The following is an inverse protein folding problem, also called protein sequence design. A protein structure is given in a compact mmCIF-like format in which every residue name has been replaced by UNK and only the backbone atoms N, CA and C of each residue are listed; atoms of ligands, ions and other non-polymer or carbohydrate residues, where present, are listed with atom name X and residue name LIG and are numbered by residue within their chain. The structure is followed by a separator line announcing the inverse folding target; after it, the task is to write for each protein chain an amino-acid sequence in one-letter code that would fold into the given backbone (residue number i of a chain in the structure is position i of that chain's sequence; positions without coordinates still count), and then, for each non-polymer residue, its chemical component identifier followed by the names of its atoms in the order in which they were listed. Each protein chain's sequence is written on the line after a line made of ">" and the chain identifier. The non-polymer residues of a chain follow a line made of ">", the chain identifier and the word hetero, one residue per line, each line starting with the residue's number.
data_IF_554901063002
#
_entry.id   IF_554901063002
#
_cell.length_a   1.000
_cell.length_b   1.000
_cell.length_c   1.000
_cell.angle_alpha   90.00
_cell.angle_beta   90.00
_cell.angle_gamma   90.00
#
_symmetry.space_group_name_H-M   'P 1'
#
loop_
_entity.id
_entity.type
_entity.pdbx_description
1 polymer ?
#
# COMPACT_ATOMS: atom_id res chain seq x y z
N UNK A 1 -14.07 13.59 24.45
CA UNK A 1 -15.32 13.27 24.80
C UNK A 1 -15.01 11.54 24.67
N UNK A 2 -15.33 11.51 25.17
CA UNK A 2 -15.12 9.45 25.77
C UNK A 2 -15.55 8.68 24.45
N UNK A 3 -14.53 7.49 24.15
CA UNK A 3 -14.88 6.84 23.46
C UNK A 3 -15.95 6.03 23.27
N UNK A 4 -16.50 5.97 25.10
CA UNK A 4 -17.80 5.08 25.10
C UNK A 4 -18.58 5.75 24.76
N UNK A 5 -18.65 7.24 24.91
CA UNK A 5 -19.89 8.33 24.74
C UNK A 5 -19.76 8.15 23.39
N UNK A 6 -18.94 8.20 22.34
CA UNK A 6 -19.02 8.29 20.86
C UNK A 6 -19.76 7.13 20.64
N UNK A 7 -19.28 6.07 20.74
CA UNK A 7 -20.05 4.74 20.57
C UNK A 7 -21.34 4.46 20.65
N UNK A 8 -22.06 5.24 21.97
CA UNK A 8 -23.09 5.47 22.50
C UNK A 8 -24.29 5.62 21.64
N UNK A 9 -23.64 7.20 21.33
CA UNK A 9 -24.01 8.21 20.59
C UNK A 9 -24.11 8.05 19.63
N UNK A 10 -23.31 7.66 18.46
CA UNK A 10 -23.52 6.98 17.35
C UNK A 10 -24.64 5.70 17.10
N UNK A 11 -25.08 5.24 18.09
CA UNK A 11 -26.11 4.12 18.18
C UNK A 11 -26.97 4.38 18.80
N UNK A 12 -27.62 5.45 19.70
CA UNK A 12 -28.47 6.32 19.75
C UNK A 12 -28.91 7.07 18.70
N UNK A 13 -28.41 7.95 18.05
CA UNK A 13 -28.86 8.40 16.48
C UNK A 13 -29.75 8.25 15.47
N UNK A 14 -30.79 7.69 15.28
CA UNK A 14 -31.90 7.36 14.69
C UNK A 14 -31.76 7.67 13.14
N UNK A 15 -30.70 8.27 13.05
CA UNK A 15 -30.60 8.61 11.40
C UNK A 15 -29.77 7.37 10.52
N UNK A 16 -29.89 6.71 10.62
CA UNK A 16 -29.51 5.22 10.24
C UNK A 16 -30.53 4.22 9.58
N UNK A 17 -31.83 4.50 9.99
CA UNK A 17 -33.23 3.70 10.16
C UNK A 17 -33.59 4.24 8.74
N UNK A 18 -32.68 5.30 8.07
CA UNK A 18 -34.03 5.93 6.43
C UNK A 18 -32.81 5.48 5.70
N UNK A 19 -31.64 5.05 5.75
CA UNK A 19 -31.14 4.86 4.15
C UNK A 19 -31.15 3.29 4.26
N UNK A 20 -32.33 2.74 3.47
CA UNK A 20 -32.44 1.05 3.35
C UNK A 20 -31.17 0.56 2.75
N UNK A 21 -30.71 1.15 2.04
CA UNK A 21 -29.49 0.40 0.97
C UNK A 21 -28.09 0.74 1.49
N UNK A 22 -27.50 1.43 2.89
CA UNK A 22 -26.22 0.97 3.19
C UNK A 22 -25.33 -0.79 3.88
N UNK A 23 -26.48 -1.05 4.18
CA UNK A 23 -26.07 -2.28 4.64
C UNK A 23 -26.94 -3.53 3.78
N UNK A 24 -26.73 -3.05 2.48
CA UNK A 24 -27.19 -4.15 1.19
C UNK A 24 -25.89 -4.58 0.81
N UNK A 25 -24.75 -3.79 1.01
CA UNK A 25 -23.82 -4.53 0.45
C UNK A 25 -22.65 -5.66 1.57
N UNK A 26 -23.42 -6.66 0.63
CA UNK A 26 -22.81 -7.87 1.26
C UNK A 26 -21.49 -8.19 1.03
N UNK A 27 -20.06 -8.50 1.34
CA UNK A 27 -18.72 -8.55 1.25
C UNK A 27 -18.84 -9.36 0.46
N UNK A 28 -19.33 -10.44 0.35
CA UNK A 28 -19.50 -11.53 -1.01
C UNK A 28 -20.09 -10.64 -2.49
N UNK A 29 -20.03 -9.39 -2.86
CA UNK A 29 -20.77 -8.29 -3.64
C UNK A 29 -19.54 -7.74 -4.17
N UNK A 30 -18.78 -7.48 -3.20
CA UNK A 30 -17.58 -6.33 -3.67
C UNK A 30 -16.11 -7.18 -3.25
N UNK A 31 -15.25 -6.81 -4.55
CA UNK A 31 -13.73 -7.14 -3.88
C UNK A 31 -13.31 -6.51 -2.75
N UNK A 32 -12.70 -6.86 -1.89
CA UNK A 32 -12.19 -6.15 -0.88
C UNK A 32 -10.64 -6.66 -0.60
N UNK A 33 -9.83 -5.57 -0.59
CA UNK A 33 -8.55 -5.11 -0.68
C UNK A 33 -8.07 -4.70 0.83
N UNK A 34 -6.60 -5.49 1.04
CA UNK A 34 -6.33 -4.58 2.28
C UNK A 34 -5.10 -3.99 1.55
N UNK A 35 -4.64 -2.61 1.43
CA UNK A 35 -3.91 -2.02 0.76
C UNK A 35 -2.14 -1.96 1.33
N UNK A 36 -2.16 -2.63 2.76
CA UNK A 36 -1.02 -2.42 3.63
C UNK A 36 -1.49 -3.32 4.84
N UNK A 37 -1.50 -4.66 4.49
CA UNK A 37 -1.56 -6.00 5.26
C UNK A 37 -0.45 -6.63 5.05
N UNK A 38 -0.48 -8.27 5.58
CA UNK A 38 0.91 -8.87 6.06
C UNK A 38 0.14 -10.24 6.02
N UNK A 39 0.93 -11.41 5.30
CA UNK A 39 0.79 -12.86 5.78
C UNK A 39 2.37 -13.22 6.43
N UNK A 40 2.01 -13.97 7.23
CA UNK A 40 2.78 -14.63 8.18
C UNK A 40 3.37 -16.20 8.03
N UNK A 41 4.14 -16.59 7.88
CA UNK A 41 4.31 -18.10 8.58
C UNK A 41 3.58 -18.68 9.60
N UNK A 42 3.32 -17.79 10.28
CA UNK A 42 2.72 -18.42 11.91
C UNK A 42 1.39 -18.52 11.42
N UNK A 43 0.65 -17.75 10.73
CA UNK A 43 -0.95 -17.79 10.34
C UNK A 43 -1.08 -19.47 10.21
N UNK A 44 -2.07 -19.88 11.33
CA UNK A 44 -2.58 -20.96 10.99
C UNK A 44 -3.89 -21.04 9.96
N UNK A 45 -3.70 -22.50 9.70
CA UNK A 45 -5.09 -22.79 8.27
C UNK A 45 -6.10 -22.35 8.81
N UNK A 46 -6.69 -22.58 9.52
CA UNK A 46 -8.16 -21.78 10.12
C UNK A 46 -8.20 -20.34 10.47
N UNK A 47 -6.63 -19.32 10.81
CA UNK A 47 -6.83 -18.25 10.78
C UNK A 47 -6.93 -17.90 8.98
N UNK A 48 -5.98 -18.53 8.36
CA UNK A 48 -6.11 -18.55 7.06
C UNK A 48 -7.69 -18.37 6.26
N UNK A 49 -8.50 -19.45 6.61
CA UNK A 49 -9.91 -19.46 6.26
C UNK A 49 -10.74 -18.60 6.86
N UNK A 50 -10.96 -17.84 8.19
CA UNK A 50 -11.47 -16.69 8.51
C UNK A 50 -10.84 -15.74 7.95
N UNK A 51 -10.06 -15.03 7.21
CA UNK A 51 -9.68 -14.13 6.77
C UNK A 51 -10.41 -14.21 5.43
N UNK A 52 -10.53 -15.58 4.84
CA UNK A 52 -11.25 -15.20 3.28
C UNK A 52 -12.35 -15.04 3.55
N UNK A 53 -12.94 -16.20 4.56
CA UNK A 53 -14.61 -15.59 4.97
C UNK A 53 -14.98 -14.89 5.71
N UNK A 54 -13.97 -13.82 5.93
CA UNK A 54 -14.23 -12.67 6.21
C UNK A 54 -14.59 -11.39 5.14
N UNK A 55 -14.50 -11.90 3.94
CA UNK A 55 -14.39 -11.27 2.14
C UNK A 55 -12.89 -10.79 1.82
N UNK A 56 -11.99 -11.34 2.31
CA UNK A 56 -11.03 -10.14 2.02
C UNK A 56 -10.26 -10.95 0.65
N UNK A 57 -10.13 -10.58 -0.44
CA UNK A 57 -9.26 -11.15 -1.49
C UNK A 57 -8.33 -10.68 -1.87
N UNK A 58 -7.51 -9.92 -1.37
CA UNK A 58 -6.27 -8.94 -1.85
C UNK A 58 -5.55 -8.41 -0.68
N UNK A 59 -4.56 -8.72 -0.70
CA UNK A 59 -3.05 -8.35 0.47
C UNK A 59 -2.41 -7.62 -0.17
N UNK A 60 -1.83 -6.46 0.19
CA UNK A 60 -0.59 -5.71 -0.38
C UNK A 60 0.29 -5.99 0.91
N UNK A 61 1.38 -6.81 0.09
CA UNK A 61 2.58 -6.69 1.60
C UNK A 61 4.05 -6.29 1.08
N UNK A 62 4.45 -6.01 2.66
CA UNK A 62 5.33 -4.90 2.63
C UNK A 62 6.51 -5.92 2.22
N UNK A 63 7.74 -6.25 1.16
CA UNK A 63 8.45 -6.94 1.02
C UNK A 63 9.94 -7.41 2.22
N UNK A 64 10.18 -6.04 2.55
CA UNK A 64 11.61 -5.65 3.70
C UNK A 64 11.28 -4.34 4.52
N UNK A 65 12.46 -4.31 5.30
CA UNK A 65 12.40 -3.03 6.14
C UNK A 65 12.53 -1.77 5.72
N UNK A 66 11.74 -1.04 5.89
CA UNK A 66 11.00 0.36 4.59
C UNK A 66 12.26 1.31 5.17
N UNK A 67 13.36 0.59 6.32
CA UNK A 67 14.51 1.76 7.07
C UNK A 67 15.51 1.02 6.28
N UNK A 68 15.94 -0.12 5.76
CA UNK A 68 17.29 -0.34 5.02
C UNK A 68 17.54 0.55 4.09
N UNK A 69 18.79 0.65 3.69
CA UNK A 69 19.57 1.43 2.60
C UNK A 69 20.11 1.06 1.96
N UNK A 70 20.73 1.54 0.76
CA UNK A 70 21.72 0.96 0.06
C UNK A 70 22.09 -0.57 -1.06
N UNK A 71 23.06 -1.22 -0.58
CA UNK A 71 22.74 -2.92 -0.88
C UNK A 71 22.25 -3.54 -0.18
N UNK A 72 22.12 -2.98 1.25
CA UNK A 72 21.02 -3.77 2.29
C UNK A 72 19.75 -3.70 1.69
N UNK A 73 19.06 -2.81 1.14
CA UNK A 73 18.00 -2.51 0.90
C UNK A 73 17.48 -3.60 -0.04
N UNK A 74 18.67 -3.68 -1.12
CA UNK A 74 18.42 -4.47 -2.42
C UNK A 74 18.51 -5.95 -2.17
N UNK A 75 19.79 -6.40 -1.15
CA UNK A 75 19.31 -7.68 -0.92
C UNK A 75 18.52 -8.09 0.29
N UNK A 76 17.90 -7.76 1.09
CA UNK A 76 16.74 -7.53 1.87
C UNK A 76 15.34 -7.59 1.30
N UNK A 77 15.33 -7.11 -0.03
CA UNK A 77 14.00 -7.07 -1.47
C UNK A 77 13.89 -8.21 -1.60
N UNK A 78 15.47 -8.98 -2.03
CA UNK A 78 15.38 -9.70 -2.94
C UNK A 78 14.93 -11.26 -1.40
N UNK A 79 15.40 -10.67 -0.73
CA UNK A 79 15.45 -12.10 0.60
C UNK A 79 13.44 -12.49 0.68
N UNK A 80 13.03 -10.66 0.90
CA UNK A 80 11.62 -10.86 1.09
C UNK A 80 10.60 -11.07 -0.35
N UNK A 81 11.35 -10.97 -1.21
CA UNK A 81 10.31 -11.74 -2.33
C UNK A 81 10.33 -13.40 -2.35
N UNK A 82 12.00 -13.53 -2.09
CA UNK A 82 12.18 -15.59 -2.07
C UNK A 82 11.24 -15.89 -0.55
N UNK A 83 11.13 -15.64 0.27
CA UNK A 83 10.23 -15.90 1.76
C UNK A 83 8.67 -15.77 1.61
N UNK A 84 8.24 -14.40 0.59
CA UNK A 84 6.87 -14.40 0.17
C UNK A 84 6.32 -15.29 -1.12
N UNK A 85 7.63 -16.04 -1.81
CA UNK A 85 7.22 -16.58 -2.71
C UNK A 85 7.44 -18.29 -2.20
N UNK A 86 7.89 -18.26 -1.02
CA UNK A 86 7.75 -19.60 -0.32
C UNK A 86 6.51 -19.68 0.28
N UNK A 87 6.58 -18.54 0.91
CA UNK A 87 5.16 -18.80 2.05
C UNK A 87 3.85 -18.63 0.92
N UNK A 88 3.71 -18.40 -0.28
CA UNK A 88 2.42 -18.31 -1.34
C UNK A 88 2.55 -19.97 -1.80
N UNK A 89 3.28 -21.11 -2.24
CA UNK A 89 3.90 -21.85 -2.62
C UNK A 89 3.54 -22.86 -1.61
N UNK A 90 3.80 -22.67 -0.25
CA UNK A 90 3.37 -23.63 0.56
C UNK A 90 2.09 -23.75 0.93
N UNK A 91 1.49 -22.46 0.37
CA UNK A 91 -0.33 -22.06 1.25
C UNK A 91 -0.80 -22.13 -0.46
N UNK A 92 -1.03 -22.63 -1.39
CA UNK A 92 -1.88 -22.59 -2.55
C UNK A 92 -3.12 -22.67 -2.05
N UNK A 93 -3.96 -23.32 -1.58
CA UNK A 93 -5.29 -23.66 -0.77
C UNK A 93 -5.77 -22.13 -0.49
N UNK A 94 -4.52 -21.52 -0.11
CA UNK A 94 -5.55 -20.15 0.50
C UNK A 94 -4.56 -18.87 -0.57
N UNK A 95 -3.71 -19.33 -1.17
CA UNK A 95 -2.58 -17.80 -1.51
C UNK A 95 -2.63 -17.88 -3.02
N UNK A 96 -2.46 -16.86 -3.69
CA UNK A 96 -1.45 -17.05 -4.90
C UNK A 96 -0.35 -15.14 -5.08
N UNK A 97 0.56 -15.57 -5.78
CA UNK A 97 1.14 -14.49 -6.09
C UNK A 97 0.40 -13.26 -7.05
N UNK A 98 0.39 -12.71 -6.83
CA UNK A 98 -1.22 -11.45 -8.08
C UNK A 98 -0.03 -10.44 -8.49
N UNK A 99 -0.13 -10.11 -9.54
CA UNK A 99 0.34 -9.59 -10.91
C UNK A 99 -0.08 -8.29 -12.24
N UNK A 100 -2.00 -8.83 -11.71
CA UNK A 100 -2.64 -8.17 -12.86
C UNK A 100 -3.85 -7.65 -11.90
N UNK A 101 -4.74 -7.08 -12.49
CA UNK A 101 -5.47 -6.24 -12.20
C UNK A 101 -6.73 -7.65 -12.27
N UNK A 102 -6.74 -8.53 -13.11
CA UNK A 102 -7.55 -9.33 -13.24
C UNK A 102 -6.95 -10.31 -12.25
N UNK A 103 -6.33 -10.10 -11.26
CA UNK A 103 -5.53 -11.64 -10.26
C UNK A 103 -6.84 -10.95 -9.28
N UNK A 104 -7.50 -9.75 -9.12
CA UNK A 104 -8.32 -9.76 -7.68
C UNK A 104 -9.94 -10.53 -8.25
N UNK A 105 -10.23 -10.50 -10.05
CA UNK A 105 -11.39 -10.99 -10.24
C UNK A 105 -11.27 -12.84 -9.96
N UNK A 106 -10.16 -13.47 -10.25
CA UNK A 106 -9.56 -14.45 -10.00
C UNK A 106 -9.84 -14.46 -7.98
N UNK A 107 -8.92 -13.81 -7.48
CA UNK A 107 -9.09 -14.14 -6.12
C UNK A 107 -10.68 -14.35 -5.92
N UNK A 108 -11.50 -13.63 -6.13
CA UNK A 108 -12.84 -13.29 -5.94
C UNK A 108 -13.89 -14.86 -6.25
N UNK A 109 -13.58 -15.26 -7.18
CA UNK A 109 -14.13 -16.15 -7.60
C UNK A 109 -13.66 -17.61 -7.27
N UNK A 110 -12.21 -17.78 -7.07
CA UNK A 110 -11.83 -18.72 -6.55
C UNK A 110 -11.71 -18.96 -5.07
N UNK A 111 -12.03 -17.88 -3.75
CA UNK A 111 -11.98 -17.84 -2.93
C UNK A 111 -10.56 -17.73 -2.39
N UNK A 112 -9.90 -17.50 -2.67
CA UNK A 112 -8.38 -17.17 -2.36
C UNK A 112 -7.74 -16.01 -1.79
N UNK A 113 -6.76 -15.72 -1.34
CA UNK A 113 -6.19 -14.32 -1.19
C UNK A 113 -5.18 -13.87 -2.78
N UNK A 114 -5.38 -12.75 -3.30
CA UNK A 114 -4.44 -12.41 -4.05
C UNK A 114 -2.79 -11.48 -3.16
N UNK A 115 -2.13 -11.71 -3.15
CA UNK A 115 -0.87 -11.31 -3.03
C UNK A 115 0.01 -10.47 -4.19
N UNK A 116 -0.20 -9.06 -3.51
CA UNK A 116 0.63 -8.27 -4.40
C UNK A 116 1.33 -7.87 -3.51
N UNK A 117 2.63 -7.60 -3.90
CA UNK A 117 3.94 -7.01 -3.81
C UNK A 117 4.59 -5.03 -3.69
N UNK A 118 4.88 -5.01 -2.96
CA UNK A 118 5.11 -3.72 -2.44
C UNK A 118 6.31 -3.13 -1.49
N UNK A 119 7.01 -2.12 -2.02
CA UNK A 119 8.03 -1.73 -1.20
C UNK A 119 7.54 -0.39 -0.30
N UNK A 120 7.85 0.02 0.81
CA UNK A 120 7.50 0.78 1.96
C UNK A 120 8.22 1.83 1.52
N UNK A 121 9.41 1.94 0.56
CA UNK A 121 9.98 2.99 -0.23
C UNK A 121 10.67 2.85 -1.02
N UNK A 122 11.65 3.59 -1.67
CA UNK A 122 12.13 3.05 -2.81
C UNK A 122 13.68 3.35 -2.67
N UNK A 123 14.20 2.76 -1.53
CA UNK A 123 15.39 2.93 -1.20
C UNK A 123 15.96 1.39 -1.75
N UNK A 124 15.37 0.52 -2.39
CA UNK A 124 15.86 -0.92 -2.40
C UNK A 124 15.86 -0.28 -4.42
N UNK A 125 15.56 0.68 -4.87
CA UNK A 125 16.02 0.70 -6.12
C UNK A 125 17.61 1.20 -6.70
N UNK A 126 18.21 1.76 -4.82
CA UNK A 126 19.40 2.23 -5.34
C UNK A 126 19.15 3.74 -6.11
N UNK A 127 20.29 4.09 -7.16
CA UNK A 127 20.84 5.16 -7.99
C UNK A 127 20.28 4.30 -9.24
N UNK A 128 20.27 3.71 -9.81
CA UNK A 128 19.63 2.90 -10.75
C UNK A 128 18.77 2.23 -10.88
N UNK A 129 17.82 3.28 -11.85
CA UNK A 129 16.82 2.88 -12.14
C UNK A 129 16.39 1.73 -13.17
N UNK A 130 16.98 0.93 -13.25
CA UNK A 130 17.49 -0.54 -14.09
C UNK A 130 16.50 -0.99 -13.23
N UNK A 131 16.93 -1.20 -11.86
CA UNK A 131 16.41 -2.11 -10.47
C UNK A 131 15.00 -1.85 -10.69
N UNK A 132 13.84 -0.74 -11.13
CA UNK A 132 12.65 -0.42 -11.06
C UNK A 132 12.25 -2.01 -11.93
N UNK A 133 12.71 -2.18 -13.36
CA UNK A 133 12.32 -2.55 -14.26
C UNK A 133 12.93 -4.60 -13.39
N UNK A 134 13.72 -4.51 -12.99
CA UNK A 134 14.08 -6.09 -12.31
C UNK A 134 13.04 -6.42 -11.48
N UNK A 135 12.66 -5.37 -10.25
CA UNK A 135 11.41 -5.58 -9.25
C UNK A 135 10.59 -5.88 -9.76
N UNK A 136 10.37 -5.17 -10.90
CA UNK A 136 8.48 -5.44 -11.16
C UNK A 136 8.71 -6.76 -12.07
N UNK A 137 9.84 -6.93 -12.41
CA UNK A 137 9.77 -8.50 -13.56
C UNK A 137 9.62 -9.46 -12.26
N UNK A 138 9.96 -9.53 -11.28
CA UNK A 138 10.02 -9.79 -9.99
C UNK A 138 8.85 -10.24 -9.59
N UNK A 139 7.91 -9.19 -9.40
CA UNK A 139 6.38 -9.28 -9.54
C UNK A 139 6.22 -8.03 -8.52
N UNK A 140 7.09 -7.24 -7.95
CA UNK A 140 6.88 -5.91 -7.23
C UNK A 140 5.97 -4.73 -8.11
N UNK A 141 4.85 -4.67 -8.02
CA UNK A 141 3.58 -3.75 -8.02
C UNK A 141 3.33 -2.00 -7.45
N UNK A 142 3.87 -2.04 -6.32
CA UNK A 142 3.99 -0.67 -5.82
C UNK A 142 5.36 -0.43 -4.87
N UNK A 143 5.06 0.87 -4.55
CA UNK A 143 6.48 1.02 -4.10
C UNK A 143 6.06 2.73 -3.71
N UNK A 144 6.59 3.06 -2.53
CA UNK A 144 6.37 3.86 -2.12
C UNK A 144 7.35 4.98 -2.70
N UNK A 145 7.48 5.78 -2.71
CA UNK A 145 8.63 7.25 -3.20
C UNK A 145 9.74 7.23 -2.17
N UNK A 146 9.06 7.43 -1.01
CA UNK A 146 10.05 8.24 0.75
C UNK A 146 9.46 7.08 1.90
N UNK A 147 10.16 6.56 2.86
CA UNK A 147 9.72 6.10 3.89
C UNK A 147 9.51 7.65 4.80
N UNK A 148 9.71 7.09 5.86
CA UNK A 148 9.72 8.66 7.19
C UNK A 148 10.89 9.51 7.07
N UNK A 149 11.92 9.57 6.34
CA UNK A 149 13.16 10.37 6.19
C UNK A 149 13.41 10.39 4.73
N UNK A 150 14.00 11.60 4.73
CA UNK A 150 14.54 11.84 3.17
C UNK A 150 15.69 10.65 2.76
N UNK A 151 15.29 10.25 1.59
CA UNK A 151 15.63 9.30 0.43
C UNK A 151 16.42 9.86 -0.78
N UNK A 152 16.83 9.39 -1.57
CA UNK A 152 17.23 9.52 -3.01
C UNK A 152 16.29 10.27 -3.84
N UNK A 153 15.15 9.82 -3.97
CA UNK A 153 13.82 10.27 -4.24
C UNK A 153 13.02 11.46 -3.78
N UNK A 154 13.18 12.06 -2.27
CA UNK A 154 12.39 12.77 -2.09
C UNK A 154 12.95 12.92 -0.64
N UNK A 155 11.68 13.86 0.16
CA UNK A 155 11.85 13.90 1.83
C UNK A 155 10.63 13.19 2.30
N UNK A 156 10.92 12.76 3.34
CA UNK A 156 9.73 11.83 3.69
C UNK A 156 8.77 12.58 4.63
N UNK A 157 7.60 12.32 5.29
CA UNK A 157 6.98 13.39 6.58
C UNK A 157 7.25 13.74 7.80
N UNK A 158 8.44 13.09 8.17
CA UNK A 158 9.15 13.45 9.28
C UNK A 158 9.91 14.54 8.77
N UNK A 159 10.54 15.19 7.96
CA UNK A 159 11.57 16.26 7.73
C UNK A 159 10.86 17.62 8.50
N UNK A 160 11.51 18.02 8.81
CA UNK A 160 11.04 19.59 9.24
C UNK A 160 10.94 20.43 8.17
N UNK A 161 12.28 20.31 7.05
CA UNK A 161 12.07 21.30 5.86
C UNK A 161 12.25 20.69 4.68
N UNK A 162 11.57 19.44 4.45
CA UNK A 162 11.22 19.09 3.04
C UNK A 162 11.30 19.75 1.59
N UNK A 163 12.12 18.70 0.67
CA UNK A 163 12.18 19.98 -0.36
C UNK A 163 11.59 19.40 -1.48
N UNK A 164 10.38 18.10 -1.72
CA UNK A 164 9.41 18.00 -2.61
C UNK A 164 10.52 16.83 -2.97
N UNK A 165 10.51 15.91 -4.25
CA UNK A 165 11.15 15.36 -5.45
C UNK A 165 12.40 16.09 -5.49
N UNK A 166 13.82 14.84 -5.65
CA UNK A 166 15.06 15.21 -6.20
C UNK A 166 14.57 14.94 -7.37
N UNK A 167 15.54 15.51 -8.21
CA UNK A 167 16.50 15.49 -9.65
C UNK A 167 15.83 13.64 -9.84
N UNK A 168 16.88 12.88 -9.20
CA UNK A 168 16.41 11.12 -8.79
C UNK A 168 15.06 10.95 -8.88
N UNK A 169 14.19 11.93 -8.07
CA UNK A 169 12.76 11.15 -7.69
C UNK A 169 11.80 11.56 -8.80
N UNK A 170 12.35 12.38 -9.68
CA UNK A 170 11.54 12.65 -11.00
C UNK A 170 11.62 11.70 -12.09
N UNK A 171 12.52 11.71 -12.25
CA UNK A 171 12.90 10.34 -13.25
C UNK A 171 12.55 8.68 -12.43
N UNK A 172 12.64 8.85 -11.34
CA UNK A 172 11.88 7.40 -10.96
C UNK A 172 10.63 7.48 -11.06
N UNK A 173 9.84 8.34 -10.91
CA UNK A 173 8.37 8.74 -11.15
C UNK A 173 7.63 8.41 -12.65
N UNK A 174 9.11 8.84 -13.35
CA UNK A 174 8.51 8.62 -15.08
C UNK A 174 8.49 7.32 -15.08
N UNK A 175 9.80 6.43 -14.37
CA UNK A 175 10.42 5.36 -15.05
C UNK A 175 9.19 4.10 -14.51
N UNK A 176 8.65 4.89 -13.14
CA UNK A 176 7.63 3.40 -12.44
C UNK A 176 6.08 3.79 -13.31
N UNK A 177 5.93 5.02 -13.68
CA UNK A 177 4.54 5.15 -15.02
C UNK A 177 5.12 4.31 -16.29
N UNK A 178 6.33 4.39 -16.63
CA UNK A 178 6.81 3.65 -17.63
C UNK A 178 6.27 2.07 -17.47
N UNK A 179 6.84 1.59 -16.43
CA UNK A 179 6.81 0.08 -16.24
C UNK A 179 5.51 -0.53 -15.50
N UNK A 180 4.31 0.84 -15.41
CA UNK A 180 3.54 0.20 -15.09
C UNK A 180 3.02 0.19 -13.15
N UNK A 181 4.52 0.76 -12.28
CA UNK A 181 4.14 0.33 -11.08
C UNK A 181 3.64 1.20 -10.33
N UNK A 182 2.36 1.05 -9.71
CA UNK A 182 1.70 2.07 -8.90
C UNK A 182 2.95 2.83 -8.02
N UNK A 183 2.30 4.20 -7.88
CA UNK A 183 3.02 4.83 -7.10
C UNK A 183 2.18 5.05 -5.62
N UNK A 184 3.20 4.85 -4.21
CA UNK A 184 2.19 5.14 -3.09
C UNK A 184 2.45 6.08 -2.43
N UNK A 185 2.04 6.89 -1.93
CA UNK A 185 2.62 8.58 -1.58
C UNK A 185 2.22 8.44 0.46
N UNK A 186 1.61 7.07 0.37
CA UNK A 186 1.82 6.71 1.94
C UNK A 186 3.76 7.65 2.69
N UNK A 187 3.86 8.04 3.82
CA UNK A 187 5.30 8.52 4.66
C UNK A 187 5.68 9.61 3.82
N UNK A 188 5.22 9.78 2.34
CA UNK A 188 5.86 11.09 1.86
C UNK A 188 5.75 12.80 2.04
N UNK A 189 6.62 13.44 2.62
CA UNK A 189 6.22 14.81 2.91
C UNK A 189 5.54 15.38 2.21
N UNK A 190 4.38 16.36 2.45
CA UNK A 190 3.68 17.28 1.79
C UNK A 190 4.42 17.78 0.66
N UNK A 191 5.42 18.19 0.51
CA UNK A 191 5.94 18.54 -1.18
C UNK A 191 6.45 17.57 -1.69
N UNK A 192 6.76 16.28 -1.57
CA UNK A 192 7.49 15.26 -2.13
C UNK A 192 6.04 14.47 -2.53
N UNK A 193 4.44 14.61 -2.08
CA UNK A 193 3.67 14.19 -2.43
C UNK A 193 3.21 15.10 -3.74
N UNK A 194 2.94 16.67 -2.88
CA UNK A 194 2.83 17.36 -4.33
C UNK A 194 3.75 17.65 -5.65
N UNK A 195 4.80 17.43 -5.71
CA UNK A 195 5.35 17.10 -6.60
C UNK A 195 5.12 16.07 -7.43
N UNK A 196 4.62 14.41 -6.36
CA UNK A 196 4.73 13.33 -7.09
C UNK A 196 3.40 13.31 -8.10
N UNK A 197 2.51 14.05 -7.23
CA UNK A 197 0.66 14.31 -8.10
C UNK A 197 1.21 15.29 -9.09
N UNK A 198 1.98 16.15 -9.55
CA UNK A 198 2.31 17.05 -10.47
C UNK A 198 2.59 15.76 -11.72
N UNK A 199 3.75 15.25 -11.04
CA UNK A 199 4.93 14.52 -12.06
C UNK A 199 4.46 13.32 -12.45
N UNK A 200 3.70 12.94 -12.41
CA UNK A 200 2.87 11.47 -12.84
C UNK A 200 1.48 11.09 -13.63
N UNK A 201 1.92 10.62 -14.57
CA UNK A 201 0.76 10.77 -15.01
C UNK A 201 -0.40 9.40 -15.31
N UNK A 202 0.48 8.51 -14.40
CA UNK A 202 -0.59 7.36 -14.09
C UNK A 202 -1.23 7.84 -12.37
N UNK A 203 -2.61 7.15 -12.56
CA UNK A 203 -2.56 6.94 -11.22
C UNK A 203 -2.42 6.60 -10.04
N UNK A 204 -1.95 7.29 -9.00
CA UNK A 204 -1.44 6.76 -7.55
C UNK A 204 -2.46 6.56 -6.58
N UNK A 205 -1.50 6.21 -5.62
CA UNK A 205 -2.63 5.71 -4.35
C UNK A 205 -1.64 6.56 -2.63
N UNK A 206 -2.64 6.24 -2.10
CA UNK A 206 -2.12 7.19 -0.91
C UNK A 206 -2.33 5.25 0.12
N UNK A 207 -1.68 4.26 0.29
CA UNK A 207 -2.60 3.51 0.95
C UNK A 207 -2.98 3.08 1.88
N UNK A 208 -2.12 4.65 2.86
CA UNK A 208 -2.24 4.47 4.92
C UNK A 208 -2.26 5.27 5.30
N UNK A 209 -3.04 6.47 5.25
CA UNK A 209 -2.65 7.59 5.74
C UNK A 209 -4.38 8.40 6.63
N UNK A 210 -4.19 9.30 7.38
CA UNK A 210 -5.58 9.73 7.45
C UNK A 210 -5.72 11.06 7.14
N UNK A 211 -6.52 11.84 7.17
CA UNK A 211 -6.61 13.55 6.80
C UNK A 211 -5.95 14.58 7.63
N UNK A 212 -5.37 15.49 7.18
CA UNK A 212 -4.44 16.34 8.27
C UNK A 212 -5.36 17.32 8.83
N UNK A 213 -6.86 17.92 8.41
CA UNK A 213 -7.27 18.42 8.98
C UNK A 213 -8.49 17.98 10.18
N UNK A 214 -8.30 16.45 10.36
CA UNK A 214 -9.04 15.91 11.26
C UNK A 214 -8.33 16.04 12.27
N UNK A 215 -7.20 15.33 12.37
CA UNK A 215 -5.83 14.99 12.62
C UNK A 215 -4.32 15.75 12.89
N UNK A 216 -3.93 16.52 13.00
CA UNK A 216 -2.73 17.27 12.68
C UNK A 216 -1.53 16.69 13.34
N UNK A 217 -1.37 15.19 12.08
CA UNK A 217 0.27 14.67 12.42
C UNK A 217 0.65 14.39 11.10
N UNK A 218 2.26 14.96 11.08
CA UNK A 218 3.02 14.81 10.26
C UNK A 218 2.71 13.33 9.49
N UNK A 219 2.27 12.15 9.30
CA UNK A 219 2.05 11.13 8.72
C UNK A 219 0.55 11.56 7.62
N UNK A 220 -0.33 12.67 8.13
CA UNK A 220 -1.99 12.78 7.16
C UNK A 220 -1.49 13.64 6.33
N UNK A 221 -2.30 13.49 5.42
CA UNK A 221 -2.46 14.09 4.48
C UNK A 221 -3.50 14.87 4.50
N UNK A 222 -3.07 16.31 3.28
CA UNK A 222 -3.70 17.42 3.55
C UNK A 222 -4.82 17.38 2.54
N UNK A 223 -6.23 18.10 2.88
CA UNK A 223 -7.36 18.00 2.27
C UNK A 223 -6.84 18.45 0.60
N UNK A 224 -5.80 19.29 0.08
CA UNK A 224 -5.43 19.92 -0.74
C UNK A 224 -4.96 18.73 -1.73
N UNK A 225 -3.84 17.71 -1.39
CA UNK A 225 -3.12 16.73 -1.80
C UNK A 225 -4.23 15.82 -2.28
N UNK A 226 -5.04 15.31 -1.23
CA UNK A 226 -6.18 14.76 -1.31
C UNK A 226 -7.29 14.94 -2.72
N UNK A 227 -7.40 15.86 -3.16
CA UNK A 227 -8.34 16.92 -4.22
C UNK A 227 -7.47 17.35 -5.50
N UNK A 228 -6.18 16.54 -5.25
CA UNK A 228 -5.15 17.21 -6.68
C UNK A 228 -4.97 15.55 -7.45
#
# INVERSE_FOLDING_TARGET
>A
MDRRNFIKNSLAGGLLASSPNIFAIQPKDVIVIDAMGEIREVYTDSLKAEMIDSGLNAITVTLCDPKSFENQAYELAIAGINDYDRIIRENPEFYFKATLTSDLEKAFKSKKIAIYYLFQNSTQFGRDLSSVDEFYSLGVRSSQITYNWQNWAGAGCYEDNGSGLTRFGHELVEKMNDVGMLIDLSHAGMETMADTIEASRESIIVSHTCCKELYNHKRNTTDINMRA
#
